data_IF_007638864074
#
_entry.id   IF_007638864074
#
_cell.length_a   1.000
_cell.length_b   1.000
_cell.length_c   1.000
_cell.angle_alpha   90.00
_cell.angle_beta   90.00
_cell.angle_gamma   90.00
#
_symmetry.space_group_name_H-M   'P 1'
#
loop_
_entity.id
_entity.type
_entity.pdbx_description
1 polymer ?
#
# COMPACT_ATOMS: atom_id res chain seq x y z
N UNK A 1 22.80 13.35 -20.20
CA UNK A 1 21.84 13.70 -20.41
C UNK A 1 20.99 12.59 -19.79
N UNK A 2 20.03 13.86 -19.08
CA UNK A 2 18.95 12.44 -17.69
C UNK A 2 18.06 12.45 -18.79
N UNK A 3 17.77 10.99 -18.92
CA UNK A 3 16.72 10.81 -19.82
C UNK A 3 15.59 11.11 -19.16
N UNK A 4 14.89 11.78 -20.21
CA UNK A 4 13.57 12.75 -19.26
C UNK A 4 12.42 11.35 -19.58
N UNK A 5 12.45 10.25 -19.67
CA UNK A 5 12.24 9.18 -19.62
C UNK A 5 12.20 8.52 -17.90
N UNK A 6 13.56 8.88 -17.00
CA UNK A 6 13.67 8.15 -16.21
C UNK A 6 12.79 9.19 -14.79
N UNK A 7 13.09 10.32 -15.04
CA UNK A 7 11.72 11.82 -14.49
C UNK A 7 10.30 11.53 -14.35
N UNK A 8 9.95 11.07 -15.73
CA UNK A 8 8.73 10.70 -15.95
C UNK A 8 7.96 9.28 -15.03
N UNK A 9 8.80 8.25 -15.24
CA UNK A 9 8.69 7.24 -14.14
C UNK A 9 8.46 7.50 -12.81
N UNK A 10 9.60 7.94 -12.62
CA UNK A 10 9.70 8.49 -10.57
C UNK A 10 8.31 9.08 -10.53
N UNK A 11 8.16 10.15 -11.45
CA UNK A 11 6.50 10.91 -11.68
C UNK A 11 5.38 9.89 -11.25
N UNK A 12 5.42 8.74 -12.09
CA UNK A 12 4.18 7.94 -12.02
C UNK A 12 4.56 7.25 -10.80
N UNK A 13 5.55 6.81 -10.59
CA UNK A 13 6.06 6.05 -9.19
C UNK A 13 5.33 6.73 -7.91
N UNK A 14 5.17 8.12 -7.90
CA UNK A 14 4.49 8.93 -6.67
C UNK A 14 3.75 8.96 -6.92
N UNK A 15 2.52 8.99 -8.25
CA UNK A 15 1.20 8.80 -8.24
C UNK A 15 0.71 7.46 -8.10
N UNK A 16 1.37 6.50 -8.22
CA UNK A 16 0.60 5.21 -7.74
C UNK A 16 0.78 4.74 -6.54
N UNK A 17 2.22 5.33 -5.73
CA UNK A 17 1.61 5.60 -3.77
C UNK A 17 0.70 6.21 -3.56
N UNK A 18 0.03 7.31 -4.14
CA UNK A 18 -1.07 8.27 -3.93
C UNK A 18 -2.28 7.59 -4.24
N UNK A 19 -2.13 6.35 -4.94
CA UNK A 19 -3.60 6.19 -5.62
C UNK A 19 -3.52 4.86 -4.49
N UNK A 20 -2.62 4.11 -4.24
CA UNK A 20 -2.84 2.84 -3.50
C UNK A 20 -3.10 3.34 -1.63
N UNK A 21 -2.37 4.31 -1.51
CA UNK A 21 -2.95 4.91 0.10
C UNK A 21 -4.34 5.10 -0.16
N UNK A 22 -4.95 5.72 -1.26
CA UNK A 22 -6.49 6.11 -1.66
C UNK A 22 -7.40 4.54 -1.57
N UNK A 23 -6.85 4.04 -1.86
CA UNK A 23 -7.73 2.45 -1.56
C UNK A 23 -7.56 2.05 -0.41
N UNK A 24 -6.35 2.21 0.27
CA UNK A 24 -6.04 0.79 1.42
C UNK A 24 -7.38 2.07 2.19
N UNK A 25 -7.41 3.87 2.11
CA UNK A 25 -8.14 4.24 3.26
C UNK A 25 -10.00 4.14 2.83
N UNK A 26 -9.97 3.67 1.30
CA UNK A 26 -11.52 3.68 1.15
C UNK A 26 -11.57 2.08 1.55
N UNK A 27 -10.94 1.49 1.63
CA UNK A 27 -11.23 -0.12 2.05
C UNK A 27 -11.41 -0.26 4.19
N UNK A 28 -9.94 0.57 4.35
CA UNK A 28 -10.15 0.66 6.04
C UNK A 28 -11.23 1.68 6.20
N UNK A 29 -11.76 2.72 5.62
CA UNK A 29 -13.33 3.39 6.03
C UNK A 29 -14.30 2.79 6.30
N UNK A 30 -14.37 1.75 4.58
CA UNK A 30 -15.74 0.26 4.63
C UNK A 30 -15.69 -0.23 5.67
N UNK A 31 -14.22 -1.01 6.27
CA UNK A 31 -14.52 -2.04 7.08
C UNK A 31 -15.00 -1.34 8.60
N UNK A 32 -14.62 -0.04 8.67
CA UNK A 32 -14.47 0.49 9.65
C UNK A 32 -16.28 1.06 10.08
N UNK A 33 -16.59 1.20 8.91
CA UNK A 33 -18.47 1.01 8.96
C UNK A 33 -18.84 0.19 9.40
N UNK A 34 -18.73 -1.18 8.56
CA UNK A 34 -18.89 -2.40 8.99
C UNK A 34 -18.97 -3.10 10.08
N UNK A 35 -17.83 -2.25 10.65
CA UNK A 35 -17.33 -3.01 12.37
C UNK A 35 -18.44 -1.68 13.32
N UNK A 36 -18.43 -0.46 13.08
CA UNK A 36 -19.23 0.57 13.65
C UNK A 36 -20.33 0.19 13.79
N UNK A 37 -20.92 -0.82 12.64
CA UNK A 37 -22.95 -0.97 12.53
C UNK A 37 -22.24 -2.09 13.50
N UNK A 38 -21.95 -3.47 13.08
CA UNK A 38 -21.63 -4.00 13.83
C UNK A 38 -21.92 -4.40 15.42
N UNK A 39 -20.88 -2.88 16.02
CA UNK A 39 -20.89 -2.96 17.60
C UNK A 39 -22.47 -2.04 17.82
N UNK A 40 -22.90 -0.95 16.94
CA UNK A 40 -24.14 -0.61 17.63
C UNK A 40 -25.56 -1.61 17.34
N UNK A 41 -25.53 -2.53 16.54
CA UNK A 41 -26.18 -3.86 16.90
C UNK A 41 -25.64 -4.38 18.14
N UNK A 42 -24.50 -4.71 18.11
CA UNK A 42 -23.91 -5.93 19.38
C UNK A 42 -24.66 -4.91 20.99
N UNK A 43 -24.54 -3.04 20.73
CA UNK A 43 -24.93 -2.57 22.18
C UNK A 43 -26.37 -2.84 22.16
N UNK A 44 -27.18 -2.67 20.71
CA UNK A 44 -28.71 -2.84 21.24
C UNK A 44 -29.05 -4.00 21.35
N UNK A 45 -28.44 -5.26 21.23
CA UNK A 45 -28.59 -6.58 21.45
C UNK A 45 -28.44 -6.22 22.83
N UNK A 46 -27.39 -5.90 23.22
CA UNK A 46 -27.17 -6.32 24.78
C UNK A 46 -27.82 -5.21 25.91
N UNK A 47 -28.28 -4.53 25.19
CA UNK A 47 -29.66 -3.46 25.99
C UNK A 47 -30.71 -4.15 25.74
N UNK A 48 -31.52 -5.31 24.97
CA UNK A 48 -32.74 -5.62 24.77
C UNK A 48 -32.52 -6.70 25.77
N UNK A 49 -31.29 -7.44 25.87
CA UNK A 49 -31.20 -8.68 26.94
C UNK A 49 -31.39 -8.26 28.51
N UNK A 50 -30.58 -6.71 28.42
CA UNK A 50 -30.67 -6.17 30.26
C UNK A 50 -32.02 -6.03 30.11
N UNK A 51 -33.20 -5.38 28.96
CA UNK A 51 -34.44 -5.16 29.45
C UNK A 51 -35.55 -5.98 30.14
N UNK A 52 -34.49 -7.49 29.13
CA UNK A 52 -35.48 -8.68 29.23
C UNK A 52 -35.65 -8.83 30.94
N UNK A 53 -34.06 -9.02 31.31
CA UNK A 53 -33.39 -9.34 32.90
C UNK A 53 -34.75 -8.20 33.93
N UNK A 54 -34.67 -7.18 33.41
CA UNK A 54 -35.75 -6.25 34.01
C UNK A 54 -36.91 -6.62 33.99
N UNK A 55 -37.62 -7.00 33.13
CA UNK A 55 -39.14 -7.30 32.68
C UNK A 55 -39.24 -9.03 32.83
N UNK A 56 -38.01 -10.02 33.77
CA UNK A 56 -38.20 -11.03 34.28
C UNK A 56 -38.28 -10.81 35.23
N UNK A 57 -37.54 -9.71 35.99
CA UNK A 57 -37.89 -9.82 37.13
C UNK A 57 -39.29 -8.89 37.44
N UNK A 58 -40.18 -8.52 36.61
CA UNK A 58 -41.63 -7.75 36.94
C UNK A 58 -42.31 -8.74 36.64
N UNK A 59 -42.53 -10.26 36.37
CA UNK A 59 -43.43 -10.99 36.26
C UNK A 59 -43.88 -11.01 35.06
N UNK A 60 -43.71 -10.36 34.09
CA UNK A 60 -44.32 -10.01 32.96
C UNK A 60 -44.30 -10.78 31.61
N UNK A 61 -44.56 -12.22 31.57
CA UNK A 61 -44.04 -13.41 31.13
C UNK A 61 -44.12 -13.02 29.30
N UNK A 62 -45.36 -11.93 28.62
CA UNK A 62 -45.46 -11.89 27.38
C UNK A 62 -44.49 -11.17 26.55
N UNK A 63 -43.58 -9.96 27.52
CA UNK A 63 -43.00 -9.20 27.05
C UNK A 63 -41.51 -9.56 26.88
N UNK A 64 -41.21 -10.45 27.79
CA UNK A 64 -39.85 -11.29 27.77
C UNK A 64 -39.37 -11.98 27.09
N UNK A 65 -40.45 -12.86 26.55
CA UNK A 65 -39.81 -13.65 24.92
C UNK A 65 -39.75 -12.88 24.01
N UNK A 66 -40.14 -11.88 23.51
CA UNK A 66 -40.16 -10.87 22.62
C UNK A 66 -38.58 -9.85 22.88
N UNK A 67 -38.44 -9.52 23.90
CA UNK A 67 -37.23 -9.12 24.16
C UNK A 67 -35.87 -9.88 24.33
N UNK A 68 -36.09 -11.37 24.51
CA UNK A 68 -34.98 -12.15 24.69
C UNK A 68 -34.75 -12.48 23.42
N UNK A 69 -35.40 -13.28 22.16
CA UNK A 69 -35.61 -13.36 20.90
C UNK A 69 -34.81 -12.41 19.86
N UNK A 70 -35.53 -11.56 19.97
CA UNK A 70 -35.24 -10.05 19.22
C UNK A 70 -33.48 -9.63 19.37
N UNK A 71 -33.02 -9.68 20.97
CA UNK A 71 -31.59 -9.62 21.61
C UNK A 71 -30.94 -10.47 21.09
N UNK A 72 -31.05 -11.45 20.97
CA UNK A 72 -30.56 -12.77 20.45
C UNK A 72 -29.93 -12.87 19.22
N UNK A 73 -31.17 -12.37 18.30
CA UNK A 73 -31.17 -12.40 16.74
C UNK A 73 -29.85 -10.93 16.51
N UNK A 74 -30.11 -10.00 16.91
CA UNK A 74 -29.20 -8.93 17.23
C UNK A 74 -28.11 -9.21 17.06
N UNK A 75 -27.40 -10.02 18.15
CA UNK A 75 -26.36 -10.24 18.78
C UNK A 75 -25.58 -11.22 17.48
N UNK A 76 -26.41 -12.09 17.31
CA UNK A 76 -26.27 -13.34 15.92
C UNK A 76 -26.22 -12.39 14.63
N UNK A 77 -26.39 -11.48 13.91
CA UNK A 77 -26.47 -10.65 12.78
C UNK A 77 -25.19 -9.46 13.44
N UNK A 78 -24.93 -9.09 14.74
CA UNK A 78 -23.49 -8.35 14.89
C UNK A 78 -22.60 -9.24 14.51
N UNK A 79 -22.55 -10.41 15.33
CA UNK A 79 -21.41 -11.35 14.97
C UNK A 79 -20.80 -11.97 13.66
N UNK A 80 -22.35 -12.19 12.77
CA UNK A 80 -21.85 -12.31 11.41
C UNK A 80 -22.18 -10.94 10.87
N UNK A 81 -22.25 -10.07 11.05
CA UNK A 81 -21.14 -8.67 10.12
C UNK A 81 -19.67 -8.45 10.97
N UNK A 82 -19.31 -8.91 11.96
CA UNK A 82 -17.90 -8.71 12.21
C UNK A 82 -17.10 -10.05 11.36
N UNK A 83 -17.48 -11.03 11.47
CA UNK A 83 -17.08 -12.51 10.39
C UNK A 83 -16.97 -11.95 9.32
N UNK A 84 -17.97 -11.49 8.68
CA UNK A 84 -17.77 -10.65 7.46
C UNK A 84 -16.66 -9.98 6.73
N UNK A 85 -16.52 -8.63 7.54
CA UNK A 85 -15.60 -7.62 7.78
C UNK A 85 -14.51 -8.24 7.90
N UNK A 86 -14.29 -9.43 9.10
CA UNK A 86 -13.42 -10.38 8.81
C UNK A 86 -12.75 -10.98 7.93
N UNK A 87 -13.43 -11.44 6.94
CA UNK A 87 -13.21 -12.03 5.60
C UNK A 87 -13.38 -11.25 4.45
N UNK A 88 -13.62 -9.90 4.12
CA UNK A 88 -13.46 -9.06 3.55
C UNK A 88 -11.68 -8.84 2.77
N UNK A 89 -11.75 -9.26 1.36
CA UNK A 89 -10.48 -9.19 1.10
C UNK A 89 -9.44 -8.10 0.53
N UNK A 90 -8.62 -7.99 0.57
CA UNK A 90 -8.18 -6.64 -0.06
C UNK A 90 -8.41 -6.55 -1.45
N UNK A 91 -8.70 -5.38 -2.48
CA UNK A 91 -9.69 -5.65 -3.42
C UNK A 91 -8.34 -6.10 -4.49
N UNK A 92 -9.04 -6.97 -5.52
CA UNK A 92 -7.86 -7.37 -6.60
C UNK A 92 -6.73 -5.94 -7.08
N UNK A 93 -7.48 -4.93 -6.97
CA UNK A 93 -6.75 -3.57 -7.61
C UNK A 93 -5.32 -3.29 -6.74
N UNK A 94 -6.00 -3.64 -5.66
CA UNK A 94 -4.33 -3.54 -4.26
C UNK A 94 -3.36 -4.57 -5.20
N UNK A 95 -3.46 -5.75 -5.46
CA UNK A 95 -2.76 -6.99 -5.89
C UNK A 95 -2.17 -6.33 -7.28
N UNK A 96 -2.79 -6.04 -8.18
CA UNK A 96 -2.54 -5.62 -9.33
C UNK A 96 -1.53 -4.20 -9.40
N UNK A 97 -1.77 -3.47 -8.49
CA UNK A 97 -0.79 -2.09 -8.09
C UNK A 97 0.51 -2.73 -7.27
N UNK A 98 0.39 -3.92 -6.32
CA UNK A 98 1.37 -4.53 -6.03
C UNK A 98 2.59 -4.61 -7.10
N UNK A 99 1.82 -5.46 -8.71
CA UNK A 99 2.85 -6.03 -9.45
C UNK A 99 3.68 -4.97 -10.57
N UNK A 100 2.63 -3.72 -10.68
CA UNK A 100 2.96 -2.88 -11.11
C UNK A 100 4.07 -2.19 -10.78
N UNK A 101 3.67 -1.92 -9.57
CA UNK A 101 4.72 -1.02 -8.29
C UNK A 101 6.37 -2.10 -8.78
N UNK A 102 6.21 -3.54 -8.54
CA UNK A 102 7.21 -4.25 -8.40
C UNK A 102 7.85 -4.46 -9.79
N UNK A 103 7.60 -4.19 -11.13
CA UNK A 103 7.43 -4.34 -12.28
C UNK A 103 8.37 -2.36 -12.53
N UNK A 104 7.86 -1.73 -12.38
CA UNK A 104 7.96 0.10 -12.06
C UNK A 104 9.50 -0.29 -11.53
N UNK A 105 9.64 -1.02 -10.35
CA UNK A 105 10.33 -0.33 -9.44
C UNK A 105 11.90 -0.99 -10.18
N UNK A 106 11.90 -2.39 -10.70
CA UNK A 106 12.79 -3.32 -11.16
C UNK A 106 13.15 -3.02 -12.92
N UNK A 107 11.76 -2.05 -13.37
CA UNK A 107 12.69 -1.16 -14.38
C UNK A 107 13.90 0.06 -13.84
N UNK A 108 13.03 0.57 -12.72
CA UNK A 108 14.22 2.13 -12.50
C UNK A 108 15.72 1.36 -11.91
N UNK A 109 15.44 0.18 -11.04
CA UNK A 109 17.08 -0.61 -10.67
C UNK A 109 17.65 -0.97 -11.72
N UNK A 110 16.96 -1.35 -13.30
CA UNK A 110 17.80 -2.14 -14.34
C UNK A 110 18.40 -0.56 -14.96
N UNK A 111 17.68 0.82 -15.27
CA UNK A 111 18.56 1.94 -15.75
C UNK A 111 19.02 2.27 -14.94
N UNK A 112 18.86 2.50 -13.28
CA UNK A 112 20.08 2.87 -12.57
C UNK A 112 21.82 2.02 -13.00
N UNK A 113 21.12 0.95 -13.32
CA UNK A 113 22.77 -0.06 -13.27
C UNK A 113 22.96 -0.05 -14.83
N UNK A 114 22.56 0.48 -15.62
CA UNK A 114 22.77 0.86 -16.71
C UNK A 114 23.89 2.56 -17.03
N UNK A 115 22.65 3.54 -16.12
CA UNK A 115 23.46 4.75 -15.71
C UNK A 115 25.07 4.52 -15.12
N UNK A 116 24.95 3.77 -14.01
CA UNK A 116 26.31 3.52 -13.20
C UNK A 116 27.30 2.98 -14.20
N UNK A 117 26.98 2.05 -14.99
CA UNK A 117 27.87 1.00 -16.27
C UNK A 117 28.53 2.14 -17.07
N UNK A 118 27.39 3.09 -17.43
CA UNK A 118 27.73 3.89 -18.67
C UNK A 118 28.71 5.27 -17.92
N UNK A 119 28.65 5.48 -16.51
CA UNK A 119 29.80 6.59 -15.50
C UNK A 119 30.62 6.05 -16.04
N UNK A 120 30.97 4.34 -15.15
CA UNK A 120 32.28 3.87 -15.38
C UNK A 120 32.67 3.88 -16.82
N UNK A 121 31.78 3.63 -17.70
CA UNK A 121 32.36 3.51 -19.13
C UNK A 121 33.32 5.29 -19.32
N UNK A 122 32.50 6.30 -19.59
CA UNK A 122 33.07 7.32 -19.34
C UNK A 122 34.07 7.72 -18.79
N UNK A 123 33.87 7.62 -17.06
CA UNK A 123 35.18 7.73 -15.87
C UNK A 123 36.42 6.85 -16.33
N UNK A 124 36.38 5.55 -17.35
CA UNK A 124 37.64 5.04 -17.91
C UNK A 124 38.22 5.62 -19.05
N UNK A 125 37.30 6.00 -19.43
CA UNK A 125 37.49 6.13 -21.35
C UNK A 125 38.24 8.02 -20.96
N UNK A 126 37.56 9.26 -20.34
CA UNK A 126 38.35 9.99 -20.17
C UNK A 126 39.80 10.06 -19.16
N UNK A 127 39.87 9.17 -18.23
CA UNK A 127 41.18 8.67 -17.74
C UNK A 127 42.13 8.09 -18.53
N UNK A 128 41.71 7.50 -19.37
CA UNK A 128 42.44 6.56 -21.00
C UNK A 128 42.62 7.86 -21.76
N UNK A 129 41.89 8.99 -21.87
CA UNK A 129 42.17 10.21 -22.68
C UNK A 129 43.38 11.35 -22.67
N UNK A 130 43.26 11.38 -21.01
CA UNK A 130 44.23 12.23 -20.42
C UNK A 130 45.47 11.54 -20.21
N UNK A 131 45.79 10.00 -20.10
CA UNK A 131 47.09 9.53 -19.97
C UNK A 131 47.02 9.33 -21.59
N UNK A 132 46.52 8.90 -22.34
CA UNK A 132 47.26 9.23 -23.76
C UNK A 132 47.42 10.42 -24.19
N UNK A 133 46.72 11.15 -24.08
CA UNK A 133 47.20 13.22 -24.38
C UNK A 133 48.31 13.56 -23.49
N UNK A 134 48.76 12.64 -22.20
CA UNK A 134 50.07 13.50 -21.79
C UNK A 134 51.04 12.57 -22.37
N UNK A 135 51.40 11.28 -22.36
CA UNK A 135 52.15 10.85 -22.78
C UNK A 135 52.26 10.96 -24.60
N UNK A 136 51.46 11.02 -25.08
CA UNK A 136 51.61 11.80 -26.79
C UNK A 136 52.44 12.95 -26.86
N UNK A 137 51.97 14.01 -25.95
CA UNK A 137 52.54 15.64 -25.72
C UNK A 137 53.63 15.07 -25.04
N UNK A 138 54.45 14.21 -24.01
CA UNK A 138 55.77 14.23 -23.45
C UNK A 138 56.53 13.47 -24.68
N UNK A 139 56.01 12.47 -25.68
CA UNK A 139 56.79 11.81 -26.64
C UNK A 139 57.16 13.14 -27.47
N UNK A 140 56.04 13.92 -27.82
CA UNK A 140 56.65 14.81 -28.98
C UNK A 140 57.49 15.62 -28.28
N UNK A 141 57.45 16.48 -27.45
CA UNK A 141 58.53 17.18 -26.66
C UNK A 141 59.91 17.01 -26.60
N UNK A 142 60.03 15.84 -26.46
CA UNK A 142 61.17 14.48 -26.08
C UNK A 142 61.40 14.38 -27.44
N UNK A 143 60.89 14.80 -28.21
CA UNK A 143 61.33 14.53 -29.85
C UNK A 143 61.90 15.75 -30.57
N UNK A 144 61.59 16.82 -30.20
CA UNK A 144 61.84 18.07 -30.61
C UNK A 144 62.53 18.81 -30.01
N UNK A 145 63.66 18.31 -28.50
CA UNK A 145 64.61 18.51 -28.28
C UNK A 145 66.36 17.84 -28.94
N UNK A 146 66.30 17.80 -29.85
CA UNK A 146 67.15 16.96 -30.54
C UNK A 146 68.19 17.82 -31.80
#
# INVERSE_FOLDING_TARGET
>A
MVNSTTFRRLALLGRIKSMRLRIAVQHASRQMAVVAFALLLALGGIGLLMFCLFTLLAAEFGVILGALVSGVLLLVVAGLAIAGAARMKPPAEAAMLDEVEQTLVGEISADLAGIETGLKRIETGTSALFKGDYLTALASFAGSVR
#
